data_IF_247994575145
#
_entry.id   IF_247994575145
#
_cell.length_a   1.000
_cell.length_b   1.000
_cell.length_c   1.000
_cell.angle_alpha   90.00
_cell.angle_beta   90.00
_cell.angle_gamma   90.00
#
_symmetry.space_group_name_H-M   'P 1'
#
loop_
_entity.id
_entity.type
_entity.pdbx_description
1 polymer ?
#
# COMPACT_ATOMS: atom_id res chain seq x y z
N UNK A 1 -6.50 -10.94 -16.89
CA UNK A 1 -5.19 -11.33 -16.61
C UNK A 1 -4.72 -12.54 -16.97
N UNK A 2 -3.38 -12.49 -17.29
CA UNK A 2 -2.38 -13.92 -17.13
C UNK A 2 -2.66 -14.60 -15.75
N UNK A 3 -2.81 -15.90 -15.90
CA UNK A 3 -2.45 -16.55 -14.41
C UNK A 3 -1.57 -16.64 -13.59
N UNK A 4 -0.55 -16.05 -14.37
CA UNK A 4 1.10 -15.99 -13.71
C UNK A 4 2.04 -14.78 -13.73
N UNK A 5 1.38 -13.67 -13.64
CA UNK A 5 2.26 -12.81 -13.16
C UNK A 5 2.67 -11.81 -11.99
N UNK A 6 3.72 -11.38 -12.12
CA UNK A 6 4.39 -10.79 -11.06
C UNK A 6 4.18 -9.29 -11.80
N UNK A 7 3.26 -8.51 -10.96
CA UNK A 7 3.09 -7.02 -10.93
C UNK A 7 3.81 -5.78 -9.90
N UNK A 8 4.65 -6.03 -10.12
CA UNK A 8 5.74 -4.78 -9.55
C UNK A 8 5.45 -3.09 -9.63
N UNK A 9 4.90 -2.86 -8.15
CA UNK A 9 4.40 -1.54 -8.63
C UNK A 9 4.96 -0.52 -7.85
N UNK A 10 5.85 0.50 -8.39
CA UNK A 10 6.69 1.59 -7.84
C UNK A 10 5.97 3.18 -8.11
N UNK A 11 6.69 4.53 -7.61
CA UNK A 11 6.06 5.48 -7.47
C UNK A 11 6.02 5.86 -6.19
N UNK A 12 6.14 7.39 -6.23
CA UNK A 12 6.39 8.09 -5.25
C UNK A 12 5.47 8.07 -3.99
N UNK A 13 5.99 8.16 -2.74
CA UNK A 13 4.98 8.18 -1.63
C UNK A 13 3.72 9.27 -2.06
N UNK A 14 2.96 8.20 -1.37
CA UNK A 14 1.69 9.22 -2.42
C UNK A 14 0.96 9.20 -3.28
N UNK A 15 1.06 8.69 -3.94
CA UNK A 15 1.45 8.42 -5.76
C UNK A 15 0.36 7.45 -5.63
N UNK A 16 -0.52 6.80 -4.94
CA UNK A 16 -1.52 6.19 -4.62
C UNK A 16 -1.34 4.70 -5.55
N UNK A 17 -0.23 4.01 -5.28
CA UNK A 17 -0.01 2.99 -5.83
C UNK A 17 -0.93 1.44 -4.94
N UNK A 18 -1.03 1.93 -3.98
CA UNK A 18 -1.96 1.25 -2.90
C UNK A 18 -3.63 0.88 -3.66
N UNK A 19 -4.28 2.34 -3.92
CA UNK A 19 -5.26 2.38 -4.69
C UNK A 19 -4.80 2.01 -6.10
N UNK A 20 -4.32 2.11 -6.73
CA UNK A 20 -4.35 1.23 -8.67
C UNK A 20 -4.29 -0.15 -8.11
N UNK A 21 -3.56 -0.89 -7.19
CA UNK A 21 -3.95 -1.93 -6.88
C UNK A 21 -5.28 -2.86 -6.05
N UNK A 22 -5.80 -1.77 -5.49
CA UNK A 22 -7.29 -2.20 -4.93
C UNK A 22 -8.04 -1.73 -6.40
N UNK A 23 -7.58 -1.03 -7.23
CA UNK A 23 -8.74 -1.03 -8.63
C UNK A 23 -8.36 -2.61 -9.54
N UNK A 24 -7.19 -2.57 -9.37
CA UNK A 24 -7.17 -4.02 -10.38
C UNK A 24 -7.23 -5.30 -9.58
N UNK A 25 -7.36 -5.57 -8.47
CA UNK A 25 -7.85 -6.30 -7.51
C UNK A 25 -9.41 -6.59 -7.89
N UNK A 26 -10.27 -5.38 -7.44
CA UNK A 26 -11.52 -5.16 -7.32
C UNK A 26 -11.95 -5.75 -9.29
N UNK A 27 -11.23 -5.67 -10.57
CA UNK A 27 -11.26 -6.13 -11.53
C UNK A 27 -10.87 -7.41 -11.72
N UNK A 28 -10.28 -8.16 -10.41
CA UNK A 28 -9.80 -9.51 -10.78
C UNK A 28 -10.85 -10.29 -10.50
N UNK A 29 -11.84 -10.93 -11.82
CA UNK A 29 -12.48 -12.20 -11.86
C UNK A 29 -12.68 -13.34 -10.98
N UNK A 30 -11.23 -14.21 -10.94
CA UNK A 30 -11.23 -15.35 -10.43
C UNK A 30 -11.69 -15.90 -9.60
N UNK A 31 -12.30 -16.81 -9.12
CA UNK A 31 -12.80 -17.28 -8.07
C UNK A 31 -12.33 -17.17 -6.56
N UNK A 32 -12.49 -15.90 -6.09
CA UNK A 32 -12.18 -15.56 -4.71
C UNK A 32 -12.27 -16.76 -3.60
N UNK A 33 -13.23 -17.53 -3.72
CA UNK A 33 -13.87 -18.66 -2.50
C UNK A 33 -12.98 -19.05 -2.69
N UNK A 34 -12.09 -19.61 -3.14
CA UNK A 34 -11.32 -20.58 -3.14
C UNK A 34 -9.67 -20.23 -2.61
N UNK A 35 -8.89 -20.74 -1.78
CA UNK A 35 -7.54 -19.88 -1.36
C UNK A 35 -6.30 -20.04 -2.57
N UNK A 36 -6.63 -21.49 -3.32
CA UNK A 36 -5.88 -21.94 -4.64
C UNK A 36 -5.53 -20.51 -5.57
N UNK A 37 -6.71 -19.67 -6.04
CA UNK A 37 -6.77 -18.80 -6.87
C UNK A 37 -6.79 -17.10 -6.46
N UNK A 38 -6.41 -16.97 -4.86
CA UNK A 38 -6.96 -15.56 -4.38
C UNK A 38 -5.33 -15.22 -4.87
N UNK A 39 -5.23 -13.51 -5.20
CA UNK A 39 -3.58 -12.64 -5.63
C UNK A 39 -3.18 -12.18 -4.27
N UNK A 40 -1.93 -12.05 -4.54
CA UNK A 40 -0.82 -12.09 -3.23
C UNK A 40 -0.77 -10.78 -3.48
N UNK A 41 -0.31 -9.81 -2.07
CA UNK A 41 -0.11 -8.65 -2.03
C UNK A 41 1.29 -8.91 -0.78
N UNK A 42 2.28 -7.90 -0.98
CA UNK A 42 3.51 -7.90 -0.27
C UNK A 42 4.10 -6.48 -0.65
N UNK A 43 4.32 -6.10 0.35
CA UNK A 43 5.10 -4.43 0.22
C UNK A 43 6.78 -5.03 0.34
N UNK A 44 7.44 -4.36 -0.16
CA UNK A 44 9.08 -4.58 0.01
C UNK A 44 9.46 -2.90 0.61
N UNK A 45 10.68 -2.64 1.51
CA UNK A 45 10.85 -1.66 1.91
C UNK A 45 10.01 -0.94 2.82
N UNK A 46 8.69 -1.17 3.72
CA UNK A 46 8.09 -0.44 4.25
C UNK A 46 8.53 -0.23 5.81
N UNK A 47 7.58 0.89 6.35
CA UNK A 47 8.18 0.72 7.77
C UNK A 47 7.07 -0.06 8.47
N UNK A 48 7.67 -0.54 9.80
CA UNK A 48 7.34 -1.75 10.76
C UNK A 48 6.19 -1.55 10.81
N UNK A 49 5.39 -0.46 10.96
CA UNK A 49 3.33 -0.93 11.17
C UNK A 49 3.07 -0.92 9.49
N UNK A 50 3.21 -2.22 8.52
CA UNK A 50 2.43 -2.47 7.52
C UNK A 50 0.82 -1.68 7.31
N UNK A 51 0.23 -0.62 7.33
CA UNK A 51 -0.66 -0.34 6.87
C UNK A 51 -1.27 -0.49 5.99
N UNK A 52 -0.58 -0.56 4.57
CA UNK A 52 -0.80 -0.65 3.33
C UNK A 52 -1.94 -2.39 3.22
N UNK A 53 -0.98 -3.62 4.35
CA UNK A 53 -1.42 -4.56 4.10
C UNK A 53 -2.76 -4.65 5.08
N UNK A 54 -2.33 -3.94 6.10
CA UNK A 54 -3.60 -3.88 7.22
C UNK A 54 -5.30 -3.59 6.57
N UNK A 55 -4.98 -2.41 5.84
CA UNK A 55 -6.00 -2.02 4.84
C UNK A 55 -6.24 -2.96 3.59
N UNK A 56 -5.80 -3.22 3.17
CA UNK A 56 -5.49 -3.76 1.92
C UNK A 56 -6.43 -5.85 2.42
N UNK A 57 -6.01 -6.58 3.60
CA UNK A 57 -6.50 -7.10 4.30
C UNK A 57 -8.17 -7.01 4.29
N UNK A 58 -8.17 -5.93 5.19
CA UNK A 58 -9.45 -5.44 6.00
C UNK A 58 -10.35 -5.28 4.65
N UNK A 59 -9.86 -4.57 3.52
CA UNK A 59 -10.77 -4.99 2.60
C UNK A 59 -11.45 -6.20 2.06
N UNK A 60 -12.70 -6.83 1.95
CA UNK A 60 -13.38 -7.87 1.01
C UNK A 60 -12.81 -8.12 -0.43
N UNK A 61 -12.01 -7.86 -0.16
CA UNK A 61 -10.82 -7.56 -1.84
C UNK A 61 -10.88 -9.24 -2.54
N UNK A 62 -10.76 -10.17 -1.13
CA UNK A 62 -10.27 -11.81 -1.30
C UNK A 62 -9.06 -11.62 -1.69
N UNK A 63 -7.66 -11.13 -1.37
CA UNK A 63 -6.55 -10.78 -1.46
C UNK A 63 -5.89 -11.62 -0.44
N UNK A 64 -4.78 -12.08 -0.65
CA UNK A 64 -3.97 -12.69 0.60
C UNK A 64 -3.13 -11.61 1.05
N UNK A 65 -2.59 -11.45 2.17
CA UNK A 65 -1.61 -10.31 2.25
C UNK A 65 -0.56 -10.91 3.00
N UNK A 66 0.75 -10.62 2.74
CA UNK A 66 1.83 -10.41 4.06
C UNK A 66 2.61 -9.53 3.81
N UNK A 67 2.10 -9.74 5.59
CA UNK A 67 2.82 -8.13 6.25
C UNK A 67 4.19 -7.45 5.87
N UNK A 68 5.06 -8.49 5.48
CA UNK A 68 6.46 -8.45 5.21
C UNK A 68 6.89 -8.83 4.08
N UNK A 69 7.24 -8.92 3.10
CA UNK A 69 8.01 -9.18 1.65
C UNK A 69 8.78 -10.47 2.11
N UNK A 70 7.98 -11.46 1.71
CA UNK A 70 8.74 -12.56 2.03
C UNK A 70 8.77 -13.52 0.21
N UNK A 71 10.09 -13.33 -0.41
CA UNK A 71 10.38 -13.71 -1.89
C UNK A 71 10.04 -15.17 -2.11
N UNK A 72 10.20 -16.00 -1.03
CA UNK A 72 9.86 -17.71 -1.43
C UNK A 72 8.41 -17.54 -1.14
N UNK A 73 7.75 -16.71 -0.46
CA UNK A 73 6.03 -17.28 -0.55
C UNK A 73 5.61 -16.63 -1.55
N UNK A 74 6.29 -15.33 -2.55
CA UNK A 74 6.03 -14.74 -3.88
C UNK A 74 6.33 -15.94 -4.65
N UNK A 75 7.64 -16.69 -5.22
CA UNK A 75 7.46 -17.17 -5.70
C UNK A 75 6.50 -18.98 -5.76
N UNK A 76 6.23 -18.98 -4.81
CA UNK A 76 5.18 -20.23 -4.32
C UNK A 76 4.22 -19.90 -5.01
N UNK A 77 3.71 -18.88 -4.94
CA UNK A 77 2.34 -18.16 -5.27
C UNK A 77 2.25 -18.13 -6.44
N UNK A 78 3.71 -17.55 -7.29
CA UNK A 78 3.85 -17.57 -8.62
C UNK A 78 3.91 -18.94 -9.27
N UNK A 79 4.31 -20.02 -8.91
CA UNK A 79 4.25 -21.28 -9.15
C UNK A 79 2.58 -21.77 -8.85
N UNK A 80 2.43 -21.12 -8.03
CA UNK A 80 0.61 -22.05 -8.02
C UNK A 80 -0.38 -21.47 -9.10
N UNK A 81 0.53 -20.60 -9.87
CA UNK A 81 -0.70 -20.14 -10.88
C UNK A 81 -1.36 -18.97 -10.53
N UNK A 82 -0.72 -17.68 -9.22
CA UNK A 82 -1.88 -16.95 -8.40
C UNK A 82 -0.83 -15.86 -9.01
N UNK A 83 -1.70 -14.67 -9.14
CA UNK A 83 -1.04 -13.57 -9.32
C UNK A 83 -0.90 -12.98 -7.99
N UNK A 84 0.72 -12.08 -8.48
CA UNK A 84 1.16 -11.65 -7.41
C UNK A 84 1.45 -10.06 -7.21
N UNK A 85 1.10 -9.09 -6.80
CA UNK A 85 1.45 -7.71 -6.36
C UNK A 85 2.76 -7.41 -5.26
N UNK A 86 3.73 -6.84 -5.85
CA UNK A 86 5.00 -6.03 -4.84
C UNK A 86 4.36 -5.10 -5.15
N UNK A 87 4.21 -4.05 -4.07
CA UNK A 87 4.24 -2.48 -3.99
C UNK A 87 5.86 -2.43 -3.06
N UNK A 88 6.63 -1.56 -3.89
CA UNK A 88 7.63 -1.05 -3.55
C UNK A 88 7.52 0.50 -3.28
N UNK A 89 7.88 0.62 -2.14
CA UNK A 89 8.24 1.77 -1.30
C UNK A 89 8.88 2.70 -1.42
N UNK A 90 8.78 4.31 -1.71
CA UNK A 90 9.47 5.08 -2.02
C UNK A 90 11.35 5.27 -1.69
N UNK A 91 11.37 4.84 -0.31
CA UNK A 91 12.73 4.40 0.22
C UNK A 91 13.93 3.70 -0.33
N UNK A 92 13.24 2.76 -1.45
CA UNK A 92 13.73 2.04 -2.36
C UNK A 92 14.43 2.39 -3.38
N UNK A 93 15.78 2.52 -3.46
CA UNK A 93 16.56 2.50 -4.78
C UNK A 93 16.13 1.93 -6.14
N UNK A 94 15.41 2.31 -6.69
CA UNK A 94 14.50 1.05 -7.95
C UNK A 94 16.24 0.45 -9.05
N UNK A 95 17.37 0.72 -9.26
CA UNK A 95 18.60 0.48 -10.14
C UNK A 95 19.07 -0.47 -8.82
N UNK A 96 19.24 -0.59 -7.65
CA UNK A 96 19.72 -2.03 -6.63
C UNK A 96 18.68 -2.96 -7.02
N UNK A 97 17.44 -2.89 -7.09
CA UNK A 97 16.75 -4.08 -6.64
C UNK A 97 16.84 -5.14 -7.68
N UNK A 98 17.52 -6.01 -7.99
CA UNK A 98 18.13 -7.62 -8.77
C UNK A 98 16.76 -7.83 -8.14
N UNK A 99 15.00 -7.54 -8.04
CA UNK A 99 14.32 -8.51 -7.75
C UNK A 99 14.18 -10.19 -8.57
N UNK A 100 14.46 -9.77 -10.16
CA UNK A 100 14.28 -10.73 -10.90
C UNK A 100 15.85 -12.23 -9.98
N UNK A 101 16.74 -12.06 -10.42
CA UNK A 101 17.82 -13.07 -9.21
C UNK A 101 17.30 -13.57 -7.89
N UNK A 102 17.11 -12.54 -7.42
CA UNK A 102 16.41 -12.86 -6.11
C UNK A 102 14.82 -13.71 -5.80
N UNK A 103 14.34 -13.59 -6.80
CA UNK A 103 12.93 -14.04 -6.79
C UNK A 103 13.91 -15.92 -7.78
N UNK A 104 14.41 -15.97 -8.61
CA UNK A 104 14.91 -16.72 -9.27
C UNK A 104 15.48 -17.88 -8.35
N UNK A 105 16.47 -17.20 -7.27
CA UNK A 105 16.83 -18.14 -6.54
C UNK A 105 15.85 -19.08 -5.32
N UNK A 106 14.62 -18.46 -5.39
CA UNK A 106 13.70 -19.25 -4.51
C UNK A 106 12.70 -20.63 -5.92
N UNK A 107 12.96 -20.24 -6.95
CA UNK A 107 12.23 -20.45 -8.07
C UNK A 107 12.81 -22.44 -8.51
N UNK A 108 11.54 -22.91 -8.83
CA UNK A 108 12.04 -24.38 -8.97
C UNK A 108 12.55 -24.80 -10.32
N UNK A 109 13.49 -25.54 -10.47
CA UNK A 109 14.19 -25.64 -12.00
C UNK A 109 13.90 -26.23 -12.49
N UNK A 110 13.88 -25.83 -13.51
CA UNK A 110 13.04 -26.27 -15.53
C UNK A 110 11.25 -25.95 -15.61
N UNK A 111 11.00 -25.54 -14.05
CA UNK A 111 9.61 -24.28 -14.37
C UNK A 111 9.71 -23.59 -15.19
N UNK A 112 8.51 -22.88 -16.04
CA UNK A 112 8.35 -21.45 -16.59
C UNK A 112 8.86 -20.34 -15.76
N UNK A 113 9.29 -19.34 -16.30
CA UNK A 113 9.88 -18.08 -15.48
C UNK A 113 8.47 -17.40 -15.45
N UNK A 114 8.50 -16.57 -14.02
CA UNK A 114 7.17 -16.12 -13.79
C UNK A 114 7.44 -14.91 -14.87
N UNK A 115 6.08 -14.16 -15.74
CA UNK A 115 6.17 -13.23 -15.98
C UNK A 115 6.04 -11.74 -15.30
N UNK A 116 7.15 -11.19 -15.54
CA UNK A 116 7.39 -9.73 -14.46
C UNK A 116 6.70 -8.27 -15.41
N UNK A 117 6.08 -7.63 -14.80
CA UNK A 117 5.92 -6.45 -15.18
C UNK A 117 6.17 -5.02 -13.89
N UNK A 118 6.76 -4.70 -14.27
CA UNK A 118 7.16 -3.36 -13.49
C UNK A 118 5.93 -1.90 -14.03
N UNK A 119 5.23 -1.53 -13.22
CA UNK A 119 4.13 -0.72 -13.04
C UNK A 119 4.97 0.52 -12.19
N UNK A 120 5.05 2.02 -13.28
CA UNK A 120 5.04 2.54 -12.07
C UNK A 120 3.55 3.76 -12.28
N UNK A 121 3.52 4.34 -11.31
CA UNK A 121 2.24 4.54 -10.64
C UNK A 121 2.94 6.36 -11.14
N UNK A 122 2.71 7.35 -11.69
CA UNK A 122 3.05 8.50 -12.10
C UNK A 122 1.88 9.87 -12.17
N UNK A 123 2.00 10.92 -10.58
CA UNK A 123 0.95 11.81 -11.02
C UNK A 123 1.09 12.78 -12.20
N UNK A 124 0.12 13.50 -12.50
CA UNK A 124 -0.12 14.33 -13.10
C UNK A 124 0.94 15.21 -13.10
N UNK A 125 1.78 15.55 -14.38
CA UNK A 125 2.94 16.46 -14.31
C UNK A 125 4.37 16.13 -13.32
N UNK A 126 4.29 14.91 -12.91
CA UNK A 126 5.23 14.18 -12.35
C UNK A 126 6.73 13.67 -13.35
N UNK A 127 7.68 14.03 -13.05
CA UNK A 127 9.01 13.60 -14.14
C UNK A 127 9.91 12.82 -13.53
N UNK A 128 10.09 11.76 -13.98
CA UNK A 128 11.00 10.80 -12.74
C UNK A 128 11.74 10.07 -13.86
N UNK A 129 12.95 10.40 -14.09
CA UNK A 129 13.86 9.43 -15.85
C UNK A 129 13.84 8.05 -14.56
N UNK A 130 14.21 7.91 -13.16
CA UNK A 130 14.23 6.69 -12.69
C UNK A 130 12.91 5.98 -13.03
N UNK A 131 11.89 6.30 -12.39
CA UNK A 131 11.03 5.65 -12.93
C UNK A 131 10.46 5.39 -14.31
N UNK A 132 10.55 6.20 -15.34
CA UNK A 132 10.70 6.20 -16.87
C UNK A 132 11.84 5.03 -17.10
N UNK A 133 12.93 4.86 -16.61
CA UNK A 133 13.71 3.92 -17.08
C UNK A 133 13.49 2.34 -16.64
N UNK A 134 12.83 2.97 -15.63
CA UNK A 134 12.45 1.19 -14.88
C UNK A 134 11.68 0.71 -14.96
N UNK A 135 10.59 1.22 -15.88
CA UNK A 135 8.79 0.75 -15.37
C UNK A 135 9.16 0.09 -17.45
N UNK A 136 7.79 -0.82 -17.03
CA UNK A 136 7.56 -1.59 -18.42
C UNK A 136 6.14 -0.69 -18.72
N UNK A 137 5.57 -0.19 -17.64
CA UNK A 137 4.15 0.49 -17.88
C UNK A 137 4.11 1.23 -17.13
N UNK A 138 3.74 2.67 -17.63
CA UNK A 138 2.92 4.05 -16.41
C UNK A 138 1.89 4.26 -16.31
N UNK A 139 1.01 4.22 -15.62
CA UNK A 139 -0.14 5.03 -15.26
C UNK A 139 -0.58 6.09 -14.16
N UNK A 140 -1.38 6.74 -14.86
CA UNK A 140 -1.62 8.32 -13.71
C UNK A 140 -1.75 7.69 -12.55
N UNK A 141 -1.29 8.48 -11.76
CA UNK A 141 -2.09 8.57 -10.20
C UNK A 141 -3.91 8.80 -10.03
N UNK A 142 -4.36 7.47 -9.46
CA UNK A 142 -5.50 7.83 -8.91
C UNK A 142 -5.60 8.86 -7.71
N UNK A 143 -4.72 9.26 -7.59
CA UNK A 143 -5.27 10.80 -6.45
C UNK A 143 -4.46 11.95 -7.05
N UNK A 144 -5.16 12.82 -6.80
CA UNK A 144 -3.85 13.92 -6.87
C UNK A 144 -3.53 14.61 -6.59
N UNK A 145 -2.07 14.71 -6.88
CA UNK A 145 -1.12 15.28 -5.80
C UNK A 145 -0.43 16.13 -6.52
N UNK A 146 0.34 16.91 -5.61
CA UNK A 146 1.24 18.08 -5.76
C UNK A 146 2.09 17.86 -7.06
N UNK A 147 2.76 18.78 -7.93
CA UNK A 147 4.35 18.43 -8.26
C UNK A 147 4.60 18.19 -7.22
N UNK A 148 6.23 17.67 -7.37
CA UNK A 148 6.97 18.08 -6.65
C UNK A 148 8.04 19.46 -6.08
N UNK A 149 7.95 19.69 -5.03
CA UNK A 149 9.09 20.92 -5.10
C UNK A 149 10.34 21.33 -5.76
N UNK A 150 11.32 22.35 -6.41
CA UNK A 150 12.10 22.02 -7.12
C UNK A 150 13.16 22.52 -6.79
N UNK A 151 13.19 22.34 -4.91
CA UNK A 151 13.97 21.67 -4.06
C UNK A 151 13.21 21.05 -2.94
N UNK A 152 13.32 19.68 -2.69
CA UNK A 152 12.53 18.81 -1.69
C UNK A 152 13.54 18.91 -0.61
N UNK A 153 12.82 19.29 0.40
CA UNK A 153 13.77 19.18 1.76
C UNK A 153 13.90 17.90 2.42
N UNK A 154 14.41 17.41 3.09
CA UNK A 154 15.05 16.35 3.45
C UNK A 154 13.29 16.17 3.92
N UNK A 155 13.12 15.16 3.38
CA UNK A 155 11.79 14.62 4.29
C UNK A 155 11.62 13.44 5.29
N UNK A 156 11.28 14.22 6.53
CA UNK A 156 11.45 12.73 8.05
C UNK A 156 10.38 11.99 7.60
N UNK A 157 10.52 10.88 8.23
CA UNK A 157 9.12 9.80 8.21
C UNK A 157 8.88 9.45 9.66
N UNK A 158 7.70 9.76 10.09
CA UNK A 158 7.13 9.84 11.44
C UNK A 158 6.46 8.08 12.00
N UNK A 159 6.42 7.27 12.18
CA UNK A 159 5.38 6.05 12.78
C UNK A 159 5.37 5.47 14.04
N UNK A 160 4.15 5.82 14.30
CA UNK A 160 4.19 5.45 15.60
C UNK A 160 2.72 4.44 16.51
N UNK A 161 3.40 3.28 17.01
CA UNK A 161 1.93 2.44 16.63
C UNK A 161 1.25 3.11 18.88
N UNK A 162 0.37 2.94 18.49
CA UNK A 162 -0.18 3.79 19.61
C UNK A 162 -1.54 2.83 20.15
N UNK A 163 -1.54 2.41 21.32
CA UNK A 163 -1.74 1.55 22.19
C UNK A 163 -2.32 1.87 23.40
N UNK A 164 -3.09 1.16 24.19
CA UNK A 164 -3.68 1.74 25.90
C UNK A 164 -5.00 2.36 25.83
N UNK A 165 -5.31 3.08 24.35
CA UNK A 165 -6.76 4.01 24.54
C UNK A 165 -7.06 4.07 23.45
N UNK A 166 -8.62 4.45 23.46
CA UNK A 166 -9.60 4.56 21.91
C UNK A 166 -9.80 5.82 21.79
N UNK A 167 -10.03 6.64 20.69
CA UNK A 167 -10.04 8.29 20.55
C UNK A 167 -11.58 7.92 20.55
N UNK A 168 -12.46 8.68 20.94
CA UNK A 168 -13.77 9.04 20.81
C UNK A 168 -13.99 9.67 18.88
N UNK A 169 -14.86 9.74 18.59
CA UNK A 169 -14.76 9.96 16.91
C UNK A 169 -14.39 11.81 16.96
N UNK A 170 -15.14 12.77 17.90
CA UNK A 170 -14.51 13.90 18.34
C UNK A 170 -13.56 14.41 18.41
N UNK A 171 -12.43 13.82 19.40
CA UNK A 171 -10.64 13.92 19.05
C UNK A 171 -9.59 13.34 18.14
N UNK A 172 -10.72 11.92 17.66
CA UNK A 172 -9.89 12.00 16.20
C UNK A 172 -10.10 12.94 15.08
N UNK A 173 -10.93 13.52 15.28
CA UNK A 173 -11.64 14.37 13.97
C UNK A 173 -10.59 15.56 14.23
N UNK A 174 -10.68 16.74 15.53
CA UNK A 174 -9.55 17.05 15.83
C UNK A 174 -8.17 16.89 15.64
N UNK A 175 -7.43 15.46 16.07
CA UNK A 175 -6.23 15.38 15.78
C UNK A 175 -5.79 15.34 14.73
N UNK A 176 -6.70 14.88 13.83
CA UNK A 176 -6.06 14.50 12.02
C UNK A 176 -6.86 16.09 11.42
N UNK A 177 -7.18 16.36 11.91
CA UNK A 177 -7.48 17.66 11.52
C UNK A 177 -6.18 18.92 11.63
N UNK A 178 -5.99 18.77 13.05
CA UNK A 178 -4.41 19.88 13.69
C UNK A 178 -3.51 18.93 12.62
N UNK A 179 -3.15 17.06 12.54
CA UNK A 179 -1.95 17.35 11.67
C UNK A 179 -1.77 17.27 10.64
N UNK A 180 -3.24 17.04 9.72
CA UNK A 180 -3.19 17.44 8.43
C UNK A 180 -3.28 18.74 8.19
N UNK A 181 -3.67 19.58 9.24
CA UNK A 181 -4.17 20.92 8.96
C UNK A 181 -2.66 21.82 9.08
N UNK A 182 -1.56 21.59 9.44
CA UNK A 182 0.21 22.44 9.61
C UNK A 182 0.44 22.67 10.91
N UNK A 183 -0.18 21.81 12.01
CA UNK A 183 0.17 22.41 13.31
C UNK A 183 1.25 21.89 13.92
N UNK A 184 1.48 20.86 13.46
CA UNK A 184 3.45 19.98 13.27
C UNK A 184 4.22 19.92 12.06
N UNK A 185 3.87 21.27 11.44
CA UNK A 185 4.36 21.63 10.14
C UNK A 185 3.46 20.93 9.41
N UNK A 186 4.51 20.95 7.79
CA UNK A 186 3.81 21.03 6.27
C UNK A 186 3.97 19.17 6.55
N UNK A 187 2.75 18.82 6.60
CA UNK A 187 2.58 17.37 6.31
C UNK A 187 2.25 17.24 5.12
N UNK A 188 3.38 16.50 4.01
CA UNK A 188 3.27 15.37 3.15
C UNK A 188 2.06 14.66 2.64
N UNK A 189 2.37 13.48 3.20
CA UNK A 189 1.44 12.35 3.49
C UNK A 189 1.18 11.90 4.87
N UNK A 190 0.11 11.77 5.66
CA UNK A 190 -0.53 11.11 6.93
C UNK A 190 -1.17 9.36 6.50
N UNK A 191 -0.93 8.79 6.96
CA UNK A 191 -1.85 7.66 6.90
C UNK A 191 -2.11 7.03 8.14
N UNK A 192 -3.30 6.26 8.82
CA UNK A 192 -3.92 5.59 10.15
C UNK A 192 -5.05 4.62 9.66
N UNK A 193 -4.55 4.25 10.67
CA UNK A 193 -5.79 2.86 10.98
C UNK A 193 -6.26 2.92 12.78
N UNK A 194 -7.52 3.60 12.62
CA UNK A 194 -7.95 3.66 14.39
C UNK A 194 -8.99 2.90 14.35
N UNK A 195 -9.22 2.54 15.55
CA UNK A 195 -10.46 1.49 16.06
C UNK A 195 -11.26 2.61 16.69
N UNK A 196 -12.26 2.81 16.66
CA UNK A 196 -13.09 3.40 17.87
C UNK A 196 -13.89 2.28 19.20
N UNK A 197 -14.44 2.83 20.23
CA UNK A 197 -14.90 2.84 20.97
C UNK A 197 -15.91 1.67 20.60
N UNK A 198 -16.66 1.69 19.70
CA UNK A 198 -17.38 0.34 19.36
C UNK A 198 -17.05 -0.70 18.61
N UNK A 199 -15.68 -0.73 18.46
CA UNK A 199 -14.70 -1.68 17.55
C UNK A 199 -15.01 -1.66 16.46
N UNK A 200 -15.77 -0.73 15.79
CA UNK A 200 -15.13 -0.14 14.44
C UNK A 200 -13.95 0.25 13.74
N UNK A 201 -13.03 -0.33 12.93
CA UNK A 201 -11.72 0.64 12.53
C UNK A 201 -12.23 1.17 11.31
N UNK A 202 -11.32 2.71 11.21
CA UNK A 202 -11.46 3.45 10.34
C UNK A 202 -9.99 3.47 9.41
N UNK A 203 -10.11 3.69 8.36
CA UNK A 203 -8.61 4.26 7.43
C UNK A 203 -8.69 5.67 7.16
N UNK A 204 -7.59 6.19 7.14
CA UNK A 204 -7.62 7.58 7.48
C UNK A 204 -6.36 8.14 6.41
N UNK A 205 -6.16 8.61 5.63
CA UNK A 205 -5.23 9.06 4.25
C UNK A 205 -5.32 10.34 4.09
N UNK A 206 -4.08 11.13 3.83
CA UNK A 206 -3.97 12.17 3.97
C UNK A 206 -2.98 12.73 2.34
N UNK A 207 -3.25 13.08 1.60
CA UNK A 207 -2.42 13.86 0.76
C UNK A 207 -2.58 15.12 0.35
N UNK A 208 -1.60 16.23 0.45
CA UNK A 208 -1.99 17.72 -0.07
C UNK A 208 -2.78 17.64 -0.87
N UNK A 209 -3.96 19.26 -1.17
CA UNK A 209 -4.99 19.02 -2.33
C UNK A 209 -3.32 19.77 -3.50
N UNK A 210 -3.92 19.85 -4.67
CA UNK A 210 -2.70 20.59 -6.09
C UNK A 210 -3.15 22.30 -5.69
N UNK A 211 -2.58 22.89 -6.26
CA UNK A 211 -2.86 25.13 -5.81
C UNK A 211 -3.77 24.93 -6.31
N UNK A 212 -4.80 25.64 -6.22
CA UNK A 212 -6.20 25.84 -6.61
C UNK A 212 -7.32 24.83 -6.40
N UNK A 213 -7.02 23.78 -5.98
CA UNK A 213 -7.68 23.18 -5.41
C UNK A 213 -8.46 23.43 -3.89
N UNK A 214 -9.62 22.95 -3.28
CA UNK A 214 -10.13 22.95 -2.03
C UNK A 214 -9.43 21.41 -1.44
N UNK A 215 -8.69 22.18 -0.10
CA UNK A 215 -8.32 20.81 0.73
C UNK A 215 -9.08 19.69 0.88
N UNK A 216 -8.82 18.46 0.58
CA UNK A 216 -9.56 17.32 1.05
C UNK A 216 -10.25 17.34 1.98
N UNK A 217 -11.05 17.11 1.98
CA UNK A 217 -11.81 16.51 3.70
C UNK A 217 -10.85 16.08 4.39
N UNK A 218 -10.82 16.13 5.84
CA UNK A 218 -10.41 14.99 6.61
C UNK A 218 -11.23 13.61 6.71
N UNK A 219 -11.73 13.25 5.67
CA UNK A 219 -12.99 12.26 6.28
C UNK A 219 -12.62 10.58 6.32
N UNK A 220 -12.76 10.20 7.27
CA UNK A 220 -12.58 8.78 7.22
C UNK A 220 -12.91 7.96 6.04
N UNK A 221 -12.12 7.21 5.46
CA UNK A 221 -12.82 6.93 4.10
C UNK A 221 -12.49 6.02 3.78
N UNK A 222 -12.72 5.28 4.28
CA UNK A 222 -13.53 3.61 4.40
C UNK A 222 -13.46 3.16 5.41
N UNK A 223 -14.98 2.52 6.17
CA UNK A 223 -14.53 1.84 7.28
C UNK A 223 -14.16 0.38 6.84
N UNK A 224 -13.01 -0.39 7.93
CA UNK A 224 -12.74 -1.28 7.92
C UNK A 224 -13.71 -2.64 8.57
N UNK A 225 -13.79 -3.75 7.33
CA UNK A 225 -14.43 -4.77 7.77
C UNK A 225 -13.90 -5.14 9.23
N UNK A 226 -15.17 -5.80 9.84
CA UNK A 226 -14.56 -6.34 11.29
C UNK A 226 -13.30 -7.64 10.92
N UNK A 227 -12.50 -7.17 11.25
CA UNK A 227 -11.62 -9.30 11.21
C UNK A 227 -12.59 -9.92 11.73
N UNK A 228 -12.56 -11.24 11.24
CA UNK A 228 -12.87 -12.18 11.77
C UNK A 228 -12.05 -12.40 13.06
N UNK A 229 -12.40 -11.63 14.42
CA UNK A 229 -11.78 -12.01 15.50
C UNK A 229 -11.59 -13.95 16.33
N UNK A 230 -10.21 -14.16 15.55
CA UNK A 230 -9.79 -15.07 16.27
C UNK A 230 -9.91 -14.89 17.59
N UNK A 231 -10.64 -14.87 18.49
CA UNK A 231 -10.53 -14.81 20.07
C UNK A 231 -8.91 -14.59 20.63
N UNK A 232 -8.68 -13.60 20.63
CA UNK A 232 -7.92 -13.33 21.58
C UNK A 232 -8.10 -12.68 23.15
N UNK A 233 -8.33 -13.64 23.68
CA UNK A 233 -8.58 -13.13 25.13
C UNK A 233 -7.20 -12.63 25.22
N UNK A 234 -7.21 -11.31 25.74
CA UNK A 234 -6.30 -10.23 26.29
C UNK A 234 -6.67 -10.77 27.77
N UNK A 235 -5.15 -11.37 28.31
CA UNK A 235 -4.84 -11.87 29.66
C UNK A 235 -4.83 -10.22 30.44
N UNK A 236 -5.56 -10.45 31.75
CA UNK A 236 -5.63 -9.23 32.50
C UNK A 236 -4.42 -9.55 33.32
N UNK A 237 -3.74 -8.88 33.67
CA UNK A 237 -2.54 -9.09 34.78
C UNK A 237 -2.68 -7.74 35.94
#
# INVERSE_FOLDING_TARGET
MPREKLVVVAGAPGAGKTAWIVQQLQQYEAPRQTPAHRPLYCALGGADIPLDAVFLGAQSLGVEVLPKADLSRVAIALQAGRPVFLEIHGTIELDSLDLHSQLLAHWEAGSEKPLLERVAIVPEGWRCDDLESWSDRRFPSPIAFPPPPSSPAPQQIWSLDLTGQVFDPPSLDLLWQELTGGAYGQVQRAKGIFCLADGSGFFFSFVPAPPGQPPHKPTANWPLSPSPRGDRTIPVA
#
